data_IF_651650343386
#
_entry.id   IF_651650343386
#
_cell.length_a   1.000
_cell.length_b   1.000
_cell.length_c   1.000
_cell.angle_alpha   90.00
_cell.angle_beta   90.00
_cell.angle_gamma   90.00
#
_symmetry.space_group_name_H-M   'P 1'
#
loop_
_entity.id
_entity.type
_entity.pdbx_description
1 polymer ?
#
# COMPACT_ATOMS: atom_id res chain seq x y z
N UNK A 1 -23.95 -18.52 -19.67
CA UNK A 1 -23.06 -18.26 -18.70
C UNK A 1 -22.38 -19.20 -18.58
N UNK A 2 -21.13 -19.18 -19.10
CA UNK A 2 -19.68 -19.79 -19.05
C UNK A 2 -19.25 -19.54 -17.17
N UNK A 3 -19.50 -20.99 -16.71
CA UNK A 3 -19.28 -21.12 -15.55
C UNK A 3 -17.22 -21.59 -15.29
N UNK A 4 -17.04 -20.31 -14.68
CA UNK A 4 -15.40 -20.46 -15.04
C UNK A 4 -15.23 -21.33 -13.35
N UNK A 5 -14.91 -22.66 -12.68
CA UNK A 5 -14.75 -23.41 -11.90
C UNK A 5 -13.70 -22.25 -11.15
N UNK A 6 -13.65 -22.01 -10.08
CA UNK A 6 -13.00 -21.33 -8.89
C UNK A 6 -11.96 -22.04 -8.07
N UNK A 7 -11.65 -22.59 -9.17
CA UNK A 7 -10.13 -23.18 -8.97
C UNK A 7 -9.23 -22.49 -7.29
N UNK A 8 -9.19 -23.15 -6.48
CA UNK A 8 -8.96 -22.27 -5.01
C UNK A 8 -7.62 -22.17 -5.54
N UNK A 9 -6.96 -21.44 -5.86
CA UNK A 9 -5.71 -20.64 -6.06
C UNK A 9 -5.00 -20.75 -4.21
N UNK A 10 -4.37 -21.54 -3.50
CA UNK A 10 -4.05 -21.63 -2.65
C UNK A 10 -2.63 -21.74 -2.91
N UNK A 11 -1.95 -20.95 -2.45
CA UNK A 11 -0.53 -20.66 -2.11
C UNK A 11 -0.13 -20.92 -1.28
N UNK A 12 0.56 -22.25 -1.38
CA UNK A 12 1.60 -22.87 -0.39
C UNK A 12 2.75 -21.76 0.11
N UNK A 13 2.96 -21.81 1.47
CA UNK A 13 3.60 -21.00 2.08
C UNK A 13 4.89 -22.47 2.45
N UNK A 14 5.63 -22.42 1.53
CA UNK A 14 7.21 -23.74 1.12
C UNK A 14 7.73 -23.26 2.75
N UNK A 15 8.27 -23.90 3.73
CA UNK A 15 8.57 -23.73 4.93
C UNK A 15 10.27 -24.23 4.63
N UNK A 16 10.72 -23.51 3.66
CA UNK A 16 11.91 -23.43 3.18
C UNK A 16 12.52 -22.67 4.23
N UNK A 17 13.35 -22.78 5.21
CA UNK A 17 14.16 -22.00 6.57
C UNK A 17 15.40 -20.72 5.51
N UNK A 18 14.88 -19.86 4.32
CA UNK A 18 15.31 -18.69 4.33
C UNK A 18 14.70 -17.63 3.21
N UNK A 19 13.41 -17.62 3.93
CA UNK A 19 12.17 -16.63 3.17
C UNK A 19 12.95 -15.01 3.80
N UNK A 20 13.18 -14.41 2.47
CA UNK A 20 13.58 -12.71 2.88
C UNK A 20 12.30 -12.46 2.86
N UNK A 21 11.21 -12.64 2.37
CA UNK A 21 10.17 -12.19 2.46
C UNK A 21 9.07 -12.56 3.68
N UNK A 22 8.42 -11.70 4.21
CA UNK A 22 7.55 -11.58 5.20
C UNK A 22 5.90 -11.08 5.01
N UNK A 23 5.05 -11.85 5.25
CA UNK A 23 3.90 -11.58 5.16
C UNK A 23 3.47 -11.20 6.46
N UNK A 24 2.52 -10.00 6.49
CA UNK A 24 2.66 -8.95 8.19
C UNK A 24 0.99 -8.47 7.80
N UNK A 25 -0.17 -8.11 8.73
CA UNK A 25 -1.29 -7.98 8.64
C UNK A 25 -1.08 -6.60 9.55
N UNK A 26 -1.43 -4.92 8.30
CA UNK A 26 -1.63 -3.94 9.63
C UNK A 26 -2.82 -3.07 9.73
N UNK A 27 -3.52 -3.04 10.93
CA UNK A 27 -4.18 -2.54 11.32
C UNK A 27 -4.36 -0.85 11.36
N UNK A 28 -4.68 -0.24 9.83
CA UNK A 28 -4.83 1.28 10.30
C UNK A 28 -6.12 1.54 11.11
N UNK A 29 -5.87 2.39 12.34
CA UNK A 29 -7.32 2.94 12.73
C UNK A 29 -7.94 4.13 11.96
N UNK A 30 -9.34 4.38 12.16
CA UNK A 30 -9.73 5.68 12.04
C UNK A 30 -9.50 6.73 12.19
N UNK A 31 -9.20 7.57 11.70
CA UNK A 31 -8.47 9.07 11.30
C UNK A 31 -7.14 9.02 11.12
N UNK A 32 -6.16 8.03 11.20
CA UNK A 32 -4.77 7.60 10.70
C UNK A 32 -4.56 7.49 9.57
N UNK A 33 -3.38 8.20 9.01
CA UNK A 33 -2.98 8.37 7.60
C UNK A 33 -2.22 6.80 7.23
N UNK A 34 -2.80 6.35 6.30
CA UNK A 34 -2.38 5.13 5.71
C UNK A 34 -1.28 4.75 5.17
N UNK A 35 -0.79 6.23 4.64
CA UNK A 35 0.88 5.75 3.70
C UNK A 35 1.50 6.30 4.96
N UNK A 36 1.13 6.82 6.05
CA UNK A 36 2.56 6.87 7.08
C UNK A 36 2.42 5.78 7.71
N UNK A 37 1.55 5.01 8.03
CA UNK A 37 1.39 4.06 8.66
C UNK A 37 1.97 2.50 7.68
N UNK A 38 1.79 2.79 6.70
CA UNK A 38 2.68 1.46 5.57
C UNK A 38 4.61 1.97 5.93
N UNK A 39 4.57 3.21 5.85
CA UNK A 39 6.02 4.03 5.74
C UNK A 39 6.84 3.30 7.13
N UNK A 40 5.65 3.58 8.05
CA UNK A 40 6.58 3.21 9.65
C UNK A 40 6.97 1.64 9.50
N UNK A 41 6.11 1.21 9.29
CA UNK A 41 6.76 -0.84 8.92
C UNK A 41 7.91 -0.60 8.16
N UNK A 42 8.02 0.21 7.25
CA UNK A 42 9.66 -0.38 6.88
C UNK A 42 10.26 0.01 7.36
N UNK A 43 10.51 1.56 7.71
CA UNK A 43 11.17 2.09 8.95
C UNK A 43 11.64 1.47 10.32
N UNK A 44 10.69 1.27 10.80
CA UNK A 44 10.95 0.34 12.14
C UNK A 44 11.69 -0.83 11.70
N UNK A 45 11.37 -2.20 10.70
CA UNK A 45 11.75 -2.95 10.30
C UNK A 45 13.59 -2.99 9.60
N UNK A 46 13.53 -1.41 9.01
CA UNK A 46 14.64 -1.52 8.09
C UNK A 46 14.80 -2.81 7.16
N UNK A 47 12.98 -2.36 6.06
CA UNK A 47 12.75 -3.26 5.02
C UNK A 47 11.94 -3.09 4.15
N UNK A 48 12.03 -2.91 3.08
CA UNK A 48 11.24 -2.85 1.47
C UNK A 48 10.07 -3.47 1.80
N UNK A 49 8.85 -3.27 0.98
CA UNK A 49 7.69 -3.47 1.18
C UNK A 49 6.89 -3.38 -0.01
N UNK A 50 5.63 -4.04 -0.18
CA UNK A 50 4.93 -3.92 -1.10
C UNK A 50 3.64 -4.30 -1.12
N UNK A 51 2.20 -3.94 -0.88
CA UNK A 51 1.07 -3.93 -0.65
C UNK A 51 0.43 -5.31 -1.43
N UNK A 52 0.08 -6.38 -0.77
CA UNK A 52 -0.53 -7.27 -1.96
C UNK A 52 -2.20 -6.91 -1.61
N UNK A 53 -3.02 -6.08 -0.65
CA UNK A 53 -3.90 -6.38 -0.30
C UNK A 53 -4.49 -4.79 0.49
N UNK A 54 -5.30 -3.84 0.06
CA UNK A 54 -5.79 -3.47 0.98
C UNK A 54 -7.83 -3.46 1.44
N UNK A 55 -8.05 -2.86 2.20
CA UNK A 55 -9.76 -2.90 2.73
C UNK A 55 -9.97 -2.22 3.28
N UNK A 56 -11.40 -1.37 3.59
CA UNK A 56 -11.31 -0.69 4.60
C UNK A 56 -12.02 0.34 3.35
N UNK A 57 -12.38 1.65 4.55
CA UNK A 57 -12.92 2.95 4.10
C UNK A 57 -12.21 4.15 4.00
N UNK A 58 -12.43 4.73 3.17
CA UNK A 58 -11.36 6.22 2.98
C UNK A 58 -12.25 7.13 3.37
N UNK A 59 -11.65 8.46 4.06
CA UNK A 59 -12.26 9.90 4.25
C UNK A 59 -11.99 10.92 3.63
N UNK A 60 -10.47 10.61 2.82
CA UNK A 60 -10.06 11.92 1.91
C UNK A 60 -8.87 11.21 1.62
N UNK A 61 -8.59 11.84 0.56
CA UNK A 61 -7.19 11.15 -0.41
C UNK A 61 -6.73 12.68 -1.36
N UNK A 62 -5.78 13.07 -1.51
CA UNK A 62 -5.00 13.32 -2.57
C UNK A 62 -4.26 12.96 -3.09
N UNK A 63 -4.75 13.39 -4.66
CA UNK A 63 -4.29 12.33 -5.85
C UNK A 63 -2.92 12.93 -6.40
N UNK A 64 -2.05 12.50 -6.97
CA UNK A 64 -0.54 13.21 -7.37
C UNK A 64 -0.79 13.67 -8.58
N UNK A 65 -1.64 13.71 -9.68
CA UNK A 65 -2.42 14.37 -10.61
C UNK A 65 -2.77 15.24 -10.24
N UNK A 66 -3.48 16.21 -8.82
CA UNK A 66 -4.42 16.89 -8.77
C UNK A 66 -3.76 17.06 -6.96
N UNK A 67 -2.31 17.16 -6.88
CA UNK A 67 -1.94 17.94 -5.68
C UNK A 67 -2.77 18.97 -4.80
N UNK A 68 -3.16 19.95 -5.64
CA UNK A 68 -4.00 20.85 -5.29
C UNK A 68 -5.41 20.17 -4.43
N UNK A 69 -6.11 19.45 -5.06
CA UNK A 69 -6.96 18.65 -4.14
C UNK A 69 -7.50 17.83 -3.31
N UNK A 70 -8.56 17.99 -2.64
CA UNK A 70 -8.65 16.69 -1.79
C UNK A 70 -9.86 16.57 -1.77
N UNK A 71 -9.85 15.19 -2.36
CA UNK A 71 -11.19 14.33 -2.49
C UNK A 71 -11.49 14.44 -0.92
N UNK A 72 -12.77 14.29 -0.34
CA UNK A 72 -13.71 13.53 0.99
C UNK A 72 -14.59 13.04 0.52
N UNK A 73 -14.70 11.83 1.04
CA UNK A 73 -15.09 10.19 1.09
C UNK A 73 -16.54 10.70 2.38
N UNK A 74 -17.20 9.28 2.40
CA UNK A 74 -17.03 8.12 2.68
C UNK A 74 -16.27 7.10 1.02
N UNK A 75 -15.52 6.93 0.54
CA UNK A 75 -15.14 5.80 -0.39
C UNK A 75 -14.63 5.01 0.08
N UNK A 76 -14.60 3.56 -0.37
CA UNK A 76 -14.68 2.23 -0.41
C UNK A 76 -13.15 2.13 -0.90
N UNK A 77 -12.07 1.00 -0.66
CA UNK A 77 -10.94 0.96 -1.12
C UNK A 77 -11.20 -0.25 -1.80
N UNK A 78 -10.52 0.03 -3.28
CA UNK A 78 -11.54 -0.95 -4.30
C UNK A 78 -9.90 -1.73 -4.42
N UNK A 79 -8.75 -1.09 -4.16
CA UNK A 79 -7.46 -1.91 -4.86
C UNK A 79 -6.03 -0.69 -3.99
N UNK A 80 -5.80 -0.88 -3.63
CA UNK A 80 -4.29 0.05 -3.45
C UNK A 80 -3.23 -1.20 -3.33
N UNK A 81 -2.29 -0.73 -4.18
CA UNK A 81 -0.93 -0.94 -5.07
C UNK A 81 0.04 -0.22 -4.75
N UNK A 82 1.35 -0.49 -4.35
CA UNK A 82 2.70 -0.03 -4.60
C UNK A 82 3.35 -0.61 -3.38
N UNK A 83 4.88 0.20 -3.57
CA UNK A 83 5.84 -0.45 -2.62
C UNK A 83 6.66 0.61 -1.86
N UNK A 84 7.38 0.57 -1.20
CA UNK A 84 8.63 1.18 -0.35
C UNK A 84 9.54 0.66 -0.56
N UNK A 85 10.89 1.21 -1.14
CA UNK A 85 12.16 0.79 -0.83
C UNK A 85 12.50 1.29 0.32
N UNK A 86 13.35 0.84 1.03
CA UNK A 86 13.60 0.99 1.87
C UNK A 86 15.86 0.96 1.46
N UNK A 87 16.31 2.35 1.40
CA UNK A 87 18.00 2.62 1.32
C UNK A 87 18.42 2.53 2.65
N UNK A 88 19.56 1.92 2.24
CA UNK A 88 20.73 1.95 3.48
C UNK A 88 21.60 2.94 3.14
N UNK A 89 22.01 3.51 4.07
CA UNK A 89 22.81 4.96 4.40
C UNK A 89 24.50 4.51 3.13
N UNK A 90 24.42 3.52 2.73
CA UNK A 90 25.66 3.19 2.44
C UNK A 90 25.85 2.86 0.58
N UNK A 91 24.04 3.47 0.13
CA UNK A 91 24.58 3.29 -1.30
C UNK A 91 25.57 4.64 -1.65
N UNK A 92 26.39 5.41 -3.08
CA UNK A 92 26.54 6.49 -2.73
C UNK A 92 25.48 7.19 -3.63
N UNK A 93 25.38 8.10 -3.08
CA UNK A 93 24.33 9.14 -3.75
C UNK A 93 24.94 9.44 -5.27
N UNK A 94 25.51 8.77 -6.44
CA UNK A 94 25.66 9.01 -8.04
C UNK A 94 24.67 9.79 -8.40
N UNK A 95 24.20 11.00 -8.19
CA UNK A 95 23.85 12.60 -9.22
C UNK A 95 22.34 12.12 -9.99
N UNK A 96 21.46 13.09 -9.45
CA UNK A 96 19.75 13.66 -10.32
C UNK A 96 19.02 13.03 -9.01
N UNK A 97 18.04 13.61 -8.29
CA UNK A 97 16.92 13.36 -7.96
C UNK A 97 16.97 11.93 -7.51
N UNK A 98 17.13 11.82 -6.05
CA UNK A 98 16.47 10.12 -5.85
C UNK A 98 15.14 9.60 -6.25
N UNK A 99 14.75 8.82 -6.75
CA UNK A 99 13.59 8.27 -6.92
C UNK A 99 12.71 8.52 -5.66
N UNK A 100 11.56 8.87 -5.86
CA UNK A 100 10.50 8.92 -4.35
C UNK A 100 10.55 7.17 -3.83
N UNK A 101 10.75 7.29 -2.42
CA UNK A 101 11.17 5.97 -1.86
C UNK A 101 9.86 5.04 -1.90
N UNK A 102 8.87 5.49 -2.01
CA UNK A 102 7.59 5.08 -2.37
C UNK A 102 6.60 5.35 -3.38
N UNK A 103 5.91 4.50 -4.09
CA UNK A 103 4.65 5.03 -4.95
C UNK A 103 3.79 3.83 -5.16
N UNK A 104 2.21 4.57 -4.46
CA UNK A 104 1.14 4.09 -4.19
C UNK A 104 0.25 4.11 -5.32
N UNK A 105 -0.44 3.50 -6.24
CA UNK A 105 -1.80 4.01 -6.82
C UNK A 105 -3.03 3.08 -5.67
N UNK A 106 -4.12 3.81 -5.67
CA UNK A 106 -5.17 4.10 -5.75
C UNK A 106 -6.29 3.95 -6.03
N UNK A 107 -7.19 3.04 -6.44
CA UNK A 107 -8.80 2.88 -6.97
C UNK A 107 -9.62 2.93 -5.97
N UNK A 108 -9.80 3.61 -6.28
CA UNK A 108 -11.90 4.01 -4.92
C UNK A 108 -13.13 4.05 -5.46
N UNK A 109 -14.17 3.25 -5.19
CA UNK A 109 -15.29 3.42 -5.28
C UNK A 109 -16.33 4.52 -4.41
N UNK A 110 -17.25 5.26 -4.97
CA UNK A 110 -17.91 5.59 -4.33
C UNK A 110 -19.09 4.73 -3.74
N UNK A 111 -20.02 5.42 -2.72
CA UNK A 111 -21.34 4.21 -2.43
C UNK A 111 -22.54 3.76 -3.48
N UNK A 112 -22.32 4.41 -4.48
CA UNK A 112 -23.08 4.65 -5.64
C UNK A 112 -22.68 3.59 -7.29
N UNK A 113 -21.41 3.12 -6.91
CA UNK A 113 -20.60 2.12 -7.63
C UNK A 113 -19.99 2.76 -8.31
N UNK A 114 -19.75 4.20 -8.74
CA UNK A 114 -18.67 4.73 -10.23
C UNK A 114 -17.35 4.40 -9.27
N UNK A 115 -16.47 4.46 -9.88
CA UNK A 115 -14.97 4.40 -9.42
C UNK A 115 -14.24 5.42 -9.88
N UNK A 116 -13.02 5.92 -8.99
CA UNK A 116 -12.30 6.96 -9.22
C UNK A 116 -10.38 6.51 -8.89
N UNK A 117 -9.29 6.97 -9.08
CA UNK A 117 -8.42 6.52 -8.90
C UNK A 117 -7.39 7.47 -9.19
N UNK A 118 -5.81 7.07 -8.65
CA UNK A 118 -4.74 7.35 -9.01
C UNK A 118 -3.68 7.40 -8.11
N UNK A 119 -2.64 7.68 -8.45
CA UNK A 119 -1.65 7.59 -7.33
C UNK A 119 -1.69 8.42 -6.54
N UNK A 120 -1.47 7.93 -5.11
CA UNK A 120 -1.41 8.91 -4.41
C UNK A 120 -0.56 9.94 -4.08
N UNK A 121 -0.77 11.42 -3.92
CA UNK A 121 0.09 12.55 -3.77
C UNK A 121 0.27 13.16 -2.44
N UNK A 122 -0.43 12.74 -1.56
CA UNK A 122 -0.80 13.24 -0.01
C UNK A 122 -1.25 12.65 0.87
N UNK A 123 -2.02 12.88 1.86
CA UNK A 123 -2.28 12.42 2.63
C UNK A 123 -3.79 11.07 2.46
N UNK A 124 -3.55 9.92 2.75
CA UNK A 124 -4.87 8.60 2.73
C UNK A 124 -5.30 8.46 3.79
N UNK A 125 -6.78 9.65 4.81
CA UNK A 125 -7.21 8.97 5.86
C UNK A 125 -8.03 7.61 5.67
N UNK A 126 -7.98 7.03 6.48
CA UNK A 126 -8.92 6.29 7.13
C UNK A 126 -10.04 6.98 7.31
N UNK A 127 -10.95 6.15 7.23
CA UNK A 127 -13.01 6.65 7.63
C UNK A 127 -13.22 5.69 8.99
N UNK A 128 -13.06 4.44 8.41
CA UNK A 128 -13.22 3.66 9.72
C UNK A 128 -11.58 2.35 9.38
N UNK A 129 -11.29 1.65 10.42
CA UNK A 129 -9.99 0.63 10.71
C UNK A 129 -10.25 -0.06 8.52
N UNK A 130 -8.96 0.54 8.65
CA UNK A 130 -8.28 0.09 7.35
C UNK A 130 -7.40 -1.31 7.58
N UNK A 131 -7.21 -2.84 6.68
CA UNK A 131 -6.92 -3.61 6.49
C UNK A 131 -5.81 -3.83 5.72
N UNK A 132 -4.60 -3.76 5.64
CA UNK A 132 -3.69 -4.15 5.10
C UNK A 132 -2.95 -5.20 4.97
N UNK A 133 -2.61 -6.23 4.05
CA UNK A 133 -1.94 -7.03 3.93
C UNK A 133 -0.43 -7.08 3.12
N UNK A 134 0.88 -7.00 3.38
CA UNK A 134 1.84 -6.26 3.08
C UNK A 134 2.95 -7.88 3.18
N UNK A 135 3.72 -7.86 1.92
CA UNK A 135 4.95 -8.25 1.98
C UNK A 135 5.82 -7.59 2.44
N UNK A 136 6.68 -7.76 3.54
CA UNK A 136 8.45 -7.08 3.58
C UNK A 136 9.19 -8.26 3.38
N UNK A 137 9.82 -6.85 2.54
CA UNK A 137 11.60 -7.92 2.85
C UNK A 137 12.40 -7.64 3.08
N UNK A 138 13.86 -8.11 3.30
CA UNK A 138 14.83 -7.77 3.63
C UNK A 138 16.11 -7.33 2.59
N UNK A 139 16.58 -6.06 2.58
CA UNK A 139 17.63 -5.76 1.63
C UNK A 139 18.79 -6.23 1.93
N UNK A 140 19.24 -8.09 1.14
CA UNK A 140 20.39 -8.12 1.60
C UNK A 140 21.60 -7.04 1.21
N UNK A 141 21.86 -6.72 2.28
CA UNK A 141 23.48 -5.61 1.95
C UNK A 141 24.31 -6.70 1.89
#
# INVERSE_FOLDING_TARGET
MVDFPLQNILFRNSDSESSMVRLIIVKVASGCDIIESILDVGRKNHTSLTIQSASGTIASVTLGDNPDVRFYGPFNIVSLTGSYLYHNQDTPLLELIPPPSFSFGLILSTRHGSAFGGNVGGRLIAHNDVNLTIFTFNNES
#
